data_IF_131186925610
#
_entry.id   IF_131186925610
#
_cell.length_a   1.000
_cell.length_b   1.000
_cell.length_c   1.000
_cell.angle_alpha   90.00
_cell.angle_beta   90.00
_cell.angle_gamma   90.00
#
_symmetry.space_group_name_H-M   'P 1'
#
loop_
_entity.id
_entity.type
_entity.pdbx_description
1 polymer ?
#
# COMPACT_ATOMS: atom_id res chain seq x y z
N UNK A 1 -1.49 15.61 1.66
CA UNK A 1 -0.51 15.95 2.87
C UNK A 1 1.23 16.01 2.24
N UNK A 2 1.69 17.50 2.51
CA UNK A 2 3.15 17.28 1.85
C UNK A 2 4.23 16.60 2.36
N UNK A 3 4.57 15.78 1.03
CA UNK A 3 5.61 14.63 1.56
C UNK A 3 6.38 15.17 2.01
N UNK A 4 6.97 14.93 3.65
CA UNK A 4 7.89 14.86 4.51
C UNK A 4 9.23 14.51 3.75
N UNK A 5 9.88 15.17 3.87
CA UNK A 5 11.71 15.12 3.14
C UNK A 5 12.17 14.07 3.89
N UNK A 6 12.59 13.70 3.04
CA UNK A 6 13.74 12.16 3.46
C UNK A 6 14.30 12.31 4.41
N UNK A 7 15.55 13.45 4.07
CA UNK A 7 16.06 13.28 5.84
C UNK A 7 15.09 13.56 7.26
N UNK A 8 13.93 14.27 7.12
CA UNK A 8 13.32 14.54 8.02
C UNK A 8 12.99 12.67 8.70
N UNK A 9 12.47 11.89 7.38
CA UNK A 9 12.02 11.02 7.46
C UNK A 9 12.74 9.85 8.63
N UNK A 10 14.57 9.46 7.45
CA UNK A 10 15.55 9.16 7.94
C UNK A 10 15.82 9.41 9.87
N UNK A 11 15.70 10.60 10.56
CA UNK A 11 15.84 10.97 11.60
C UNK A 11 14.59 10.27 12.19
N UNK A 12 13.22 10.57 11.80
CA UNK A 12 12.31 9.52 12.63
C UNK A 12 12.66 8.61 12.91
N UNK A 13 13.28 7.50 11.70
CA UNK A 13 13.38 6.06 11.88
C UNK A 13 14.13 5.65 12.66
N UNK A 14 15.13 6.33 12.97
CA UNK A 14 16.76 6.39 13.18
C UNK A 14 16.50 6.47 14.46
N UNK A 15 16.10 7.41 15.12
CA UNK A 15 15.59 8.17 16.66
C UNK A 15 15.40 7.51 17.96
N UNK A 16 14.80 6.34 18.07
CA UNK A 16 14.50 5.89 18.94
C UNK A 16 15.75 4.74 19.37
N UNK A 17 16.69 4.72 18.53
CA UNK A 17 18.08 3.32 18.52
C UNK A 17 18.97 4.16 19.58
N UNK A 18 19.52 5.41 18.60
CA UNK A 18 20.68 6.08 19.22
C UNK A 18 20.74 5.80 21.40
N UNK A 19 19.70 6.52 21.74
CA UNK A 19 19.55 6.15 23.32
C UNK A 19 19.80 4.73 23.79
N UNK A 20 19.42 3.65 22.98
CA UNK A 20 20.12 2.56 23.44
C UNK A 20 21.36 2.26 23.29
N UNK A 21 21.68 2.38 22.10
CA UNK A 21 22.87 2.14 21.90
C UNK A 21 24.26 2.76 22.69
N UNK A 22 24.08 3.97 23.04
CA UNK A 22 24.37 4.94 23.99
C UNK A 22 24.36 4.35 25.65
N UNK A 23 23.22 3.35 26.00
CA UNK A 23 22.86 3.52 27.42
C UNK A 23 23.70 1.86 27.26
N UNK A 24 23.52 1.28 26.22
CA UNK A 24 24.03 -0.10 26.29
C UNK A 24 25.94 0.52 26.37
N UNK A 25 26.63 0.75 25.86
CA UNK A 25 27.85 1.24 25.96
C UNK A 25 28.65 1.74 27.04
N UNK A 26 27.28 2.82 27.53
CA UNK A 26 28.07 3.50 28.89
C UNK A 26 27.81 2.55 29.88
N UNK A 27 26.67 1.92 30.26
CA UNK A 27 26.48 0.90 31.38
C UNK A 27 27.44 -0.30 31.33
N UNK A 28 28.09 -0.52 30.54
CA UNK A 28 29.15 -1.79 30.17
C UNK A 28 30.39 -1.01 31.05
N UNK A 29 30.63 0.55 31.13
CA UNK A 29 31.51 1.01 31.88
C UNK A 29 31.30 1.39 33.37
N UNK A 30 30.10 0.37 33.76
CA UNK A 30 30.02 0.51 34.95
C UNK A 30 30.37 2.07 35.88
N UNK A 31 29.43 2.75 35.60
CA UNK A 31 29.19 4.39 36.27
C UNK A 31 28.58 4.09 37.33
N UNK A 32 28.79 5.51 38.46
CA UNK A 32 28.25 5.43 39.55
C UNK A 32 26.19 5.73 39.58
N UNK A 33 26.05 5.46 40.30
CA UNK A 33 24.32 5.63 40.42
C UNK A 33 24.13 6.85 39.96
N UNK A 34 24.85 7.74 40.49
CA UNK A 34 24.15 9.31 40.38
C UNK A 34 24.24 9.29 38.85
N UNK A 35 25.70 9.18 38.15
CA UNK A 35 25.84 9.43 36.62
C UNK A 35 24.21 8.61 35.71
N UNK A 36 24.43 7.59 36.51
CA UNK A 36 22.99 6.66 35.69
C UNK A 36 21.77 7.57 35.32
N UNK A 37 21.67 8.01 36.80
CA UNK A 37 20.12 8.60 36.54
C UNK A 37 20.25 10.05 35.75
N UNK A 38 21.51 10.86 35.50
CA UNK A 38 21.73 12.02 34.79
C UNK A 38 21.49 11.49 33.19
N UNK A 39 22.46 9.94 32.88
CA UNK A 39 22.18 9.56 31.68
C UNK A 39 20.64 9.03 30.86
N UNK A 40 20.13 8.30 32.06
CA UNK A 40 18.43 7.88 31.56
C UNK A 40 17.64 9.33 31.51
N UNK A 41 17.85 9.85 32.31
CA UNK A 41 16.94 11.52 32.21
C UNK A 41 17.10 12.34 31.27
N UNK A 42 18.23 12.34 30.46
CA UNK A 42 18.50 12.78 29.24
C UNK A 42 18.50 11.98 28.37
N UNK A 43 17.96 10.72 28.21
CA UNK A 43 17.53 9.65 27.05
C UNK A 43 16.52 9.70 27.51
N UNK A 44 15.38 10.18 28.40
CA UNK A 44 13.93 10.48 28.33
C UNK A 44 13.44 11.41 27.60
N UNK A 45 14.46 12.57 28.14
CA UNK A 45 14.06 13.89 27.58
C UNK A 45 14.20 14.02 26.14
N UNK A 46 15.33 13.28 25.25
CA UNK A 46 15.33 12.77 24.13
C UNK A 46 14.46 12.22 23.72
N UNK A 47 14.09 11.27 23.82
CA UNK A 47 12.86 10.45 23.58
C UNK A 47 11.50 11.30 23.81
N UNK A 48 11.21 12.24 25.06
CA UNK A 48 10.36 13.06 24.91
C UNK A 48 9.67 14.06 23.83
N UNK A 49 10.81 14.43 23.52
CA UNK A 49 11.39 14.90 22.85
C UNK A 49 10.89 15.20 21.23
N UNK A 50 11.66 13.86 21.06
CA UNK A 50 11.06 12.73 19.77
C UNK A 50 9.73 12.35 19.67
N UNK A 51 8.86 11.95 20.48
CA UNK A 51 7.69 12.24 20.18
C UNK A 51 7.13 13.66 20.62
N UNK A 52 7.25 14.67 20.52
CA UNK A 52 6.78 15.47 20.48
C UNK A 52 7.27 16.10 18.93
N UNK A 53 8.51 15.80 18.72
CA UNK A 53 8.45 16.18 16.77
C UNK A 53 7.88 15.10 16.21
N UNK A 54 7.66 13.82 16.56
CA UNK A 54 7.02 13.27 15.50
C UNK A 54 5.32 13.25 15.57
N UNK A 55 4.79 13.50 16.81
CA UNK A 55 3.88 13.94 16.66
C UNK A 55 3.08 15.20 15.94
N UNK A 56 4.54 16.37 15.21
CA UNK A 56 4.00 17.62 14.87
C UNK A 56 4.44 16.83 13.01
N UNK A 57 5.16 15.98 12.96
CA UNK A 57 5.47 15.65 11.74
C UNK A 57 5.09 14.37 10.86
N UNK A 58 4.14 13.57 11.61
CA UNK A 58 3.75 12.19 11.53
C UNK A 58 3.14 12.10 12.36
N UNK A 59 3.10 10.03 12.58
CA UNK A 59 3.09 9.39 13.94
C UNK A 59 3.51 8.85 14.51
N UNK A 60 3.67 8.46 16.01
CA UNK A 60 5.23 8.22 16.80
C UNK A 60 5.06 6.49 16.58
N UNK A 61 6.48 6.01 16.48
CA UNK A 61 6.12 4.57 15.96
C UNK A 61 6.45 3.78 17.57
N UNK A 62 5.92 2.62 17.61
CA UNK A 62 5.69 2.29 18.89
C UNK A 62 7.31 1.90 19.83
N UNK A 63 8.19 2.09 18.81
CA UNK A 63 9.63 1.80 19.39
C UNK A 63 9.69 3.21 20.02
N UNK A 64 9.32 4.70 19.36
CA UNK A 64 9.46 5.83 19.90
C UNK A 64 8.70 5.71 21.61
N UNK A 65 7.60 5.27 21.53
CA UNK A 65 7.02 5.23 22.63
C UNK A 65 7.68 4.14 23.95
N UNK A 66 7.49 2.66 23.17
CA UNK A 66 8.51 1.79 24.20
C UNK A 66 10.15 2.50 24.89
N UNK A 67 10.79 2.78 23.81
CA UNK A 67 11.65 3.30 24.50
C UNK A 67 11.90 4.58 25.23
N UNK A 68 10.82 5.10 25.51
CA UNK A 68 11.17 6.61 26.25
C UNK A 68 10.32 6.25 27.44
N UNK A 69 9.06 5.48 27.28
CA UNK A 69 9.02 4.62 28.34
C UNK A 69 9.86 4.05 29.27
N UNK A 70 10.58 2.77 28.69
CA UNK A 70 11.84 2.57 29.44
C UNK A 70 13.05 3.48 30.07
N UNK A 71 13.25 4.34 29.29
CA UNK A 71 14.18 5.42 30.02
C UNK A 71 13.16 6.71 30.86
N UNK A 72 11.98 6.73 30.83
CA UNK A 72 11.21 7.34 31.82
C UNK A 72 10.99 5.92 33.38
N UNK A 73 10.76 4.61 33.16
CA UNK A 73 11.07 4.02 34.41
C UNK A 73 12.40 3.66 34.49
N UNK A 74 12.92 3.66 34.26
CA UNK A 74 14.37 4.02 34.50
C UNK A 74 15.14 4.70 35.25
N UNK A 75 14.76 6.23 35.02
CA UNK A 75 14.97 7.02 35.51
C UNK A 75 14.24 7.19 37.18
N UNK A 76 12.89 6.84 37.14
CA UNK A 76 11.73 6.65 38.29
C UNK A 76 12.67 5.80 39.22
N UNK A 77 12.71 4.60 38.78
CA UNK A 77 13.17 3.84 39.75
C UNK A 77 14.71 4.08 40.25
N UNK A 78 15.85 4.87 39.84
CA UNK A 78 16.85 5.33 39.82
C UNK A 78 16.64 6.60 40.97
N UNK A 79 15.48 6.85 40.66
CA UNK A 79 15.37 8.26 42.14
C UNK A 79 14.48 7.58 43.31
N UNK A 80 13.86 6.65 42.92
CA UNK A 80 13.04 6.06 44.39
C UNK A 80 14.17 5.18 45.29
N UNK A 81 14.98 4.24 44.08
CA UNK A 81 15.71 3.36 44.95
C UNK A 81 16.75 3.10 44.35
N UNK A 82 17.54 3.94 44.52
CA UNK A 82 18.81 3.71 44.23
C UNK A 82 19.54 2.78 44.03
N UNK A 83 19.51 2.49 45.63
CA UNK A 83 20.26 1.45 45.93
C UNK A 83 19.56 0.08 45.30
N UNK A 84 18.71 -0.41 44.92
CA UNK A 84 18.65 -1.46 43.66
C UNK A 84 18.29 -1.24 42.33
N UNK A 85 17.91 -0.34 41.76
CA UNK A 85 17.49 0.20 41.06
C UNK A 85 19.03 0.10 39.94
N UNK A 86 20.58 0.91 40.29
CA UNK A 86 22.08 0.57 39.84
C UNK A 86 22.49 0.26 39.75
N UNK A 87 21.89 -1.32 40.57
CA UNK A 87 22.67 -2.62 40.02
C UNK A 87 21.88 -3.36 39.53
N UNK A 88 20.85 -3.60 39.32
CA UNK A 88 19.77 -3.69 38.82
C UNK A 88 19.84 -3.65 37.06
N UNK A 89 20.35 -2.17 37.11
CA UNK A 89 20.50 -1.43 35.29
C UNK A 89 21.45 -1.64 35.16
N UNK A 90 22.67 -2.20 35.74
CA UNK A 90 24.20 -2.70 35.34
C UNK A 90 24.38 -4.13 35.01
N UNK A 91 23.47 -4.61 35.63
CA UNK A 91 23.66 -6.41 35.60
C UNK A 91 22.49 -6.55 34.43
N UNK A 92 21.53 -6.01 34.51
CA UNK A 92 20.34 -6.38 33.35
C UNK A 92 19.91 -5.69 32.27
N UNK A 93 20.84 -4.56 32.33
CA UNK A 93 20.42 -3.14 31.11
C UNK A 93 20.62 -3.80 29.69
N UNK A 94 21.54 -4.93 29.02
CA UNK A 94 20.94 -5.12 27.78
C UNK A 94 19.85 -6.33 27.73
N UNK A 95 19.32 -7.11 28.36
CA UNK A 95 18.50 -7.94 28.90
C UNK A 95 17.35 -7.26 29.16
N UNK A 96 16.97 -5.88 29.34
CA UNK A 96 16.40 -4.57 29.66
C UNK A 96 16.08 -3.98 27.83
N UNK A 97 16.77 -3.73 27.60
CA UNK A 97 16.39 -3.26 25.99
C UNK A 97 16.15 -4.32 25.65
N UNK A 98 16.39 -5.40 25.19
CA UNK A 98 15.94 -6.65 24.38
C UNK A 98 14.21 -6.57 24.53
N UNK A 99 14.20 -6.82 26.30
CA UNK A 99 12.71 -6.84 26.71
C UNK A 99 11.59 -5.73 25.93
N UNK A 100 12.18 -4.01 25.61
CA UNK A 100 11.53 -3.29 25.54
C UNK A 100 11.43 -3.80 24.20
N UNK A 101 12.47 -3.78 23.47
CA UNK A 101 12.08 -3.89 21.67
C UNK A 101 11.40 -5.05 21.62
N UNK A 102 11.39 -6.32 22.20
CA UNK A 102 9.84 -7.32 22.44
C UNK A 102 9.08 -6.84 22.60
N UNK A 103 9.03 -6.21 23.85
CA UNK A 103 7.55 -5.39 23.90
C UNK A 103 6.42 -4.89 22.97
N UNK A 104 7.62 -4.08 22.39
CA UNK A 104 6.95 -2.80 21.20
C UNK A 104 6.54 -3.88 20.00
N UNK A 105 7.07 -5.11 19.52
CA UNK A 105 6.98 -5.75 18.90
C UNK A 105 6.33 -6.91 18.89
N UNK A 106 5.90 -7.42 20.13
CA UNK A 106 4.81 -8.43 20.60
C UNK A 106 3.41 -7.97 20.93
N UNK A 107 3.49 -6.73 22.01
CA UNK A 107 1.97 -6.90 22.82
C UNK A 107 1.28 -5.82 21.86
N UNK A 108 1.44 -4.92 20.83
CA UNK A 108 0.78 -4.37 19.76
C UNK A 108 -0.14 -5.35 19.28
N UNK A 109 0.14 -6.51 18.26
CA UNK A 109 -0.52 -6.98 17.69
C UNK A 109 -1.61 -8.26 18.56
N UNK A 110 -0.78 -8.47 19.73
CA UNK A 110 -2.05 -8.91 20.97
C UNK A 110 -3.09 -8.02 21.23
N UNK A 111 -3.18 -6.93 21.18
CA UNK A 111 -4.02 -6.10 21.54
C UNK A 111 -4.83 -5.28 20.41
N UNK A 112 -5.01 -6.19 19.15
CA UNK A 112 -5.55 -5.85 18.21
C UNK A 112 -4.85 -4.54 17.29
N UNK A 113 -4.31 -4.16 17.43
CA UNK A 113 -3.34 -2.82 17.34
C UNK A 113 -2.40 -3.56 16.16
N UNK A 114 -1.70 -2.26 14.93
CA UNK A 114 -1.23 -2.77 13.97
C UNK A 114 -0.04 -3.26 14.29
N UNK A 115 0.56 -4.25 13.02
CA UNK A 115 2.01 -4.71 13.50
C UNK A 115 2.98 -3.26 13.35
N UNK A 116 3.68 -3.67 13.98
CA UNK A 116 5.13 -2.64 14.17
C UNK A 116 5.93 -2.61 12.68
N UNK A 117 5.94 -3.45 11.89
CA UNK A 117 6.74 -3.68 10.52
C UNK A 117 5.67 -2.70 9.36
N UNK A 118 4.50 -2.91 9.79
CA UNK A 118 3.52 -2.01 8.93
C UNK A 118 3.71 -0.16 8.74
N UNK A 119 4.17 0.33 10.50
CA UNK A 119 4.25 1.80 10.05
C UNK A 119 5.80 1.82 8.94
N UNK A 120 6.86 0.74 9.34
CA UNK A 120 7.50 1.41 8.10
C UNK A 120 7.42 1.01 7.11
N UNK A 121 6.35 -0.05 6.26
CA UNK A 121 6.00 -0.56 5.27
C UNK A 121 4.75 0.68 4.33
N UNK A 122 4.12 1.29 5.36
CA UNK A 122 3.25 2.55 4.70
C UNK A 122 4.06 3.09 3.53
N UNK A 123 5.40 3.52 4.10
CA UNK A 123 6.11 4.74 3.34
C UNK A 123 6.62 4.17 2.19
N UNK A 124 6.73 2.89 1.88
CA UNK A 124 7.17 2.47 0.89
C UNK A 124 6.05 2.02 -0.27
N UNK A 125 5.52 1.41 0.55
CA UNK A 125 3.89 0.73 -0.47
C UNK A 125 2.81 1.89 -0.75
N UNK A 126 2.52 1.78 -1.67
CA UNK A 126 1.25 2.53 -2.24
C UNK A 126 0.28 2.46 -1.04
N UNK A 127 -0.65 3.77 -1.08
CA UNK A 127 -1.42 3.71 0.16
C UNK A 127 -2.87 2.84 -0.21
N UNK A 128 -2.93 2.54 -1.76
CA UNK A 128 -4.31 1.52 -1.91
C UNK A 128 -3.93 0.18 -2.28
N UNK A 129 -2.55 -0.14 -1.23
CA UNK A 129 -2.25 -1.39 -0.81
C UNK A 129 -2.35 -1.91 0.43
N UNK A 130 -2.44 -0.31 1.28
CA UNK A 130 -2.33 -0.83 2.88
C UNK A 130 -3.59 -1.66 3.59
N UNK A 131 -4.62 -1.77 3.06
CA UNK A 131 -5.82 -2.48 3.26
C UNK A 131 -5.67 -4.20 2.81
N UNK A 132 -4.85 -4.37 1.88
CA UNK A 132 -4.61 -5.43 1.33
C UNK A 132 -4.47 -6.36 2.44
N UNK A 133 -5.10 -7.70 2.39
CA UNK A 133 -5.16 -8.92 3.34
C UNK A 133 -3.59 -9.46 2.88
N UNK A 134 -3.53 -9.45 2.38
CA UNK A 134 -1.65 -10.19 1.58
C UNK A 134 -0.70 -8.74 2.16
N UNK A 135 -1.05 -7.59 2.11
CA UNK A 135 0.46 -6.92 2.80
C UNK A 135 -0.01 -6.93 4.54
N UNK A 136 -1.11 -7.04 4.77
CA UNK A 136 -1.51 -6.97 6.55
C UNK A 136 -0.54 -8.46 6.73
N UNK A 137 -0.72 -9.40 6.32
CA UNK A 137 0.12 -10.73 6.64
C UNK A 137 1.37 -10.79 6.21
N UNK A 138 1.60 -10.10 5.32
CA UNK A 138 3.22 -9.87 5.58
C UNK A 138 3.94 -9.25 6.67
N UNK A 139 2.71 -7.94 6.89
CA UNK A 139 3.56 -7.69 7.90
C UNK A 139 3.94 -7.88 9.79
N UNK A 140 2.03 -9.16 9.15
CA UNK A 140 2.06 -9.65 10.61
C UNK A 140 2.90 -10.86 11.23
N UNK A 141 3.32 -11.37 9.74
CA UNK A 141 4.47 -12.34 9.65
C UNK A 141 5.48 -12.01 9.99
N UNK A 142 5.83 -10.59 9.60
CA UNK A 142 7.71 -9.95 9.46
C UNK A 142 7.79 -9.59 11.18
N UNK A 143 6.64 -9.14 11.56
CA UNK A 143 6.53 -8.80 13.36
C UNK A 143 6.56 -10.13 14.40
N UNK A 144 6.33 -10.97 14.03
CA UNK A 144 6.32 -12.15 14.34
C UNK A 144 7.68 -12.74 14.81
N UNK A 145 8.37 -12.58 13.30
CA UNK A 145 9.51 -13.09 13.52
C UNK A 145 10.76 -12.27 14.39
N UNK A 146 10.27 -10.82 14.21
CA UNK A 146 11.27 -10.02 14.91
C UNK A 146 11.03 -10.44 16.01
N UNK A 147 9.81 -10.14 16.80
CA UNK A 147 9.47 -10.77 18.29
C UNK A 147 10.19 -12.03 18.73
N UNK A 148 9.98 -13.17 17.94
CA UNK A 148 10.82 -14.24 17.81
C UNK A 148 12.12 -14.06 18.38
N UNK A 149 13.09 -13.24 17.54
CA UNK A 149 14.09 -12.83 17.19
C UNK A 149 14.37 -12.13 18.66
N UNK A 150 13.73 -10.74 19.46
CA UNK A 150 13.90 -10.13 20.23
C UNK A 150 13.87 -10.96 21.57
N UNK A 151 12.88 -12.41 21.85
CA UNK A 151 12.60 -13.10 22.44
C UNK A 151 13.73 -14.26 23.05
N UNK A 152 14.67 -14.53 21.85
CA UNK A 152 15.93 -15.06 22.20
C UNK A 152 16.98 -14.09 22.27
N UNK A 153 17.06 -13.18 22.02
CA UNK A 153 17.69 -12.19 22.62
C UNK A 153 17.60 -11.92 23.87
N UNK A 154 16.47 -11.99 24.55
CA UNK A 154 16.45 -12.03 26.18
C UNK A 154 17.17 -13.60 26.84
N UNK A 155 16.51 -14.21 26.28
CA UNK A 155 17.24 -15.41 26.85
C UNK A 155 18.85 -15.08 27.06
N UNK A 156 18.96 -15.25 25.26
CA UNK A 156 20.43 -15.31 25.49
C UNK A 156 21.58 -14.14 26.08
N UNK A 157 20.54 -13.10 26.45
CA UNK A 157 21.53 -12.19 27.38
C UNK A 157 21.17 -12.36 28.97
N UNK A 158 20.45 -12.96 29.45
CA UNK A 158 20.06 -13.32 30.70
C UNK A 158 21.89 -14.84 30.79
N UNK A 159 22.52 -15.15 29.89
CA UNK A 159 23.84 -15.39 29.96
C UNK A 159 24.88 -14.35 30.35
N UNK A 160 25.81 -13.87 30.75
CA UNK A 160 26.86 -12.81 30.59
C UNK A 160 28.39 -13.32 29.71
N UNK A 161 28.18 -13.45 29.24
CA UNK A 161 29.16 -13.82 28.34
C UNK A 161 29.24 -13.01 26.80
N UNK A 162 30.25 -12.25 26.34
CA UNK A 162 30.22 -11.14 24.96
C UNK A 162 29.36 -12.15 23.19
N UNK A 163 29.90 -13.08 23.71
CA UNK A 163 29.50 -13.70 22.76
C UNK A 163 27.58 -13.92 22.83
N UNK A 164 26.93 -14.34 23.75
CA UNK A 164 25.68 -14.07 23.79
C UNK A 164 24.68 -12.59 23.64
N UNK A 165 25.67 -11.75 24.53
CA UNK A 165 25.13 -10.66 25.12
C UNK A 165 25.43 -9.31 23.84
N UNK A 166 26.23 -9.83 22.90
CA UNK A 166 27.00 -8.83 21.40
C UNK A 166 27.20 -9.48 19.92
N UNK A 167 27.87 -10.81 19.84
CA UNK A 167 27.86 -11.38 18.54
C UNK A 167 27.06 -11.95 18.00
N UNK A 168 26.28 -12.93 19.56
CA UNK A 168 24.83 -13.79 18.36
C UNK A 168 23.79 -13.19 18.43
N UNK A 169 23.42 -12.12 19.11
CA UNK A 169 22.07 -11.05 18.64
C UNK A 169 22.73 -9.99 17.44
N UNK A 170 23.89 -9.66 17.34
CA UNK A 170 24.09 -8.99 16.22
C UNK A 170 23.95 -9.55 14.93
N UNK A 171 24.01 -11.13 14.81
CA UNK A 171 24.39 -11.64 14.05
C UNK A 171 22.92 -12.57 13.53
N UNK A 172 22.09 -12.49 14.32
CA UNK A 172 20.83 -12.72 14.27
C UNK A 172 20.06 -11.45 13.82
N UNK A 173 19.92 -10.40 14.66
CA UNK A 173 19.54 -9.17 14.02
C UNK A 173 19.95 -8.56 12.42
N UNK A 174 21.09 -9.04 12.41
CA UNK A 174 22.19 -7.90 11.15
C UNK A 174 21.86 -9.24 10.23
N UNK A 175 22.56 -9.74 10.46
CA UNK A 175 22.27 -11.50 9.50
C UNK A 175 21.15 -12.45 9.12
N UNK A 176 20.34 -12.20 10.59
CA UNK A 176 19.09 -12.99 9.96
C UNK A 176 18.17 -11.79 9.30
N UNK A 177 17.78 -10.94 10.25
CA UNK A 177 16.43 -10.07 11.01
C UNK A 177 16.42 -8.99 9.81
N UNK A 178 17.68 -8.76 9.21
CA UNK A 178 17.91 -7.50 7.97
C UNK A 178 17.57 -7.60 6.60
N UNK A 179 18.07 -8.97 6.36
CA UNK A 179 17.98 -9.58 5.09
C UNK A 179 16.39 -10.35 5.00
N UNK A 180 15.98 -11.10 5.84
CA UNK A 180 14.76 -11.39 5.99
C UNK A 180 14.13 -10.02 5.51
N UNK A 181 14.00 -9.40 6.31
CA UNK A 181 12.77 -8.05 6.19
C UNK A 181 12.85 -7.45 4.84
N UNK A 182 13.92 -7.42 3.79
CA UNK A 182 14.21 -7.15 2.61
C UNK A 182 13.50 -8.08 1.51
N UNK A 183 14.06 -9.28 1.70
CA UNK A 183 13.76 -10.31 1.02
C UNK A 183 12.09 -11.12 0.97
N UNK A 184 11.91 -11.14 2.15
CA UNK A 184 10.70 -12.22 2.63
C UNK A 184 9.25 -11.69 1.60
N UNK A 185 8.84 -9.93 2.16
CA UNK A 185 7.59 -9.49 1.56
C UNK A 185 7.76 -9.82 -0.50
N UNK A 186 8.74 -10.07 -1.05
CA UNK A 186 8.81 -9.94 -2.65
C UNK A 186 9.00 -11.80 -2.52
N UNK A 187 9.62 -12.63 -1.86
CA UNK A 187 9.61 -13.81 -1.80
C UNK A 187 8.15 -14.46 -1.75
N UNK A 188 7.65 -13.87 -0.77
CA UNK A 188 6.17 -14.12 -0.88
C UNK A 188 5.02 -13.87 -1.52
N UNK A 189 5.14 -12.94 -2.21
CA UNK A 189 4.45 -12.23 -3.30
C UNK A 189 4.52 -13.25 -4.65
N UNK A 190 5.55 -13.58 -4.65
CA UNK A 190 6.35 -14.62 -5.89
C UNK A 190 5.77 -15.98 -6.07
N UNK A 191 5.71 -16.68 -4.68
CA UNK A 191 4.75 -17.58 -4.25
C UNK A 191 3.23 -17.02 -4.52
N UNK A 192 3.21 -16.74 -4.52
CA UNK A 192 1.47 -16.27 -4.76
C UNK A 192 1.27 -16.00 -6.38
N UNK A 193 1.81 -15.79 -7.01
CA UNK A 193 2.00 -15.41 -8.77
C UNK A 193 2.22 -13.87 -8.87
N UNK A 194 2.29 -13.09 -7.93
CA UNK A 194 2.00 -11.49 -7.82
C UNK A 194 3.45 -11.16 -8.33
N UNK A 195 3.27 -9.96 -9.06
CA UNK A 195 4.39 -8.86 -9.00
C UNK A 195 4.84 -8.31 -7.58
N UNK A 196 6.48 -7.98 -7.47
CA UNK A 196 7.41 -7.62 -6.60
C UNK A 196 6.68 -6.28 -6.75
N UNK A 197 6.48 -5.40 -4.65
CA UNK A 197 6.26 -4.40 -4.69
C UNK A 197 7.29 -3.20 -5.35
N UNK A 198 8.26 -3.67 -6.19
CA UNK A 198 9.50 -3.02 -7.28
C UNK A 198 8.81 -2.28 -8.31
N UNK A 199 8.37 -3.55 -8.69
CA UNK A 199 8.09 -3.74 -10.11
C UNK A 199 6.57 -2.35 -10.29
N UNK A 200 5.58 -2.48 -9.00
CA UNK A 200 4.16 -2.06 -8.77
C UNK A 200 4.53 -0.58 -8.50
N UNK A 201 5.15 0.01 -8.30
CA UNK A 201 5.49 0.99 -7.71
C UNK A 201 6.05 1.57 -9.17
N UNK A 202 6.68 1.42 -10.21
CA UNK A 202 7.61 1.63 -11.30
C UNK A 202 6.43 1.46 -12.32
N UNK A 203 5.11 0.29 -12.03
CA UNK A 203 4.31 0.54 -12.70
C UNK A 203 2.90 1.59 -12.81
N UNK A 204 2.87 2.28 -11.34
CA UNK A 204 1.97 3.23 -10.62
C UNK A 204 2.28 4.66 -11.21
N UNK A 205 3.63 4.19 -11.06
CA UNK A 205 4.71 6.03 -11.57
C UNK A 205 4.17 6.35 -13.48
N UNK A 206 4.48 5.19 -13.75
CA UNK A 206 3.78 4.96 -15.06
C UNK A 206 2.28 5.73 -15.63
N UNK A 207 1.89 5.13 -14.52
CA UNK A 207 0.46 5.21 -14.96
C UNK A 207 -0.01 6.71 -14.31
N UNK A 208 0.44 7.30 -13.34
CA UNK A 208 0.73 8.82 -12.74
C UNK A 208 0.96 9.36 -14.03
N UNK A 209 2.17 9.41 -14.90
CA UNK A 209 2.64 9.74 -16.19
C UNK A 209 1.79 10.01 -16.94
N UNK A 210 0.83 8.64 -17.67
CA UNK A 210 0.07 8.91 -18.18
C UNK A 210 -1.22 9.58 -18.08
N UNK A 211 -1.60 9.76 -16.70
CA UNK A 211 -2.79 10.38 -16.07
C UNK A 211 -2.47 11.59 -15.90
N UNK A 212 -1.27 12.59 -15.99
CA UNK A 212 -1.09 14.29 -16.14
C UNK A 212 -0.94 14.41 -17.71
N UNK A 213 -0.45 13.24 -18.17
CA UNK A 213 0.00 13.60 -19.74
C UNK A 213 -1.60 13.89 -20.37
N UNK A 214 -2.70 12.94 -19.73
CA UNK A 214 -4.30 13.13 -20.45
C UNK A 214 -5.23 14.50 -19.84
N UNK A 215 -4.52 14.63 -18.88
CA UNK A 215 -5.12 15.74 -17.54
C UNK A 215 -4.35 17.03 -18.01
N UNK A 216 -3.63 17.10 -18.94
CA UNK A 216 -2.44 18.51 -19.55
C UNK A 216 -3.49 18.73 -20.70
N UNK A 217 -3.85 17.73 -21.21
CA UNK A 217 -5.39 18.17 -22.62
C UNK A 217 -6.21 18.15 -22.32
N UNK A 218 -6.84 18.41 -20.99
CA UNK A 218 -8.58 18.14 -20.02
C UNK A 218 -8.96 19.98 -19.60
N UNK A 219 -7.90 20.77 -19.83
CA UNK A 219 -8.69 21.73 -19.28
C UNK A 219 -9.18 22.93 -20.85
N UNK A 220 -9.89 22.53 -21.19
CA UNK A 220 -11.19 23.20 -21.99
C UNK A 220 -12.86 22.80 -21.44
N UNK A 221 -13.49 24.11 -21.32
CA UNK A 221 -14.33 23.97 -20.15
C UNK A 221 -15.64 23.02 -20.79
N UNK A 222 -16.12 22.47 -19.97
CA UNK A 222 -17.69 21.81 -19.45
C UNK A 222 -18.23 22.37 -18.22
N UNK A 223 -19.40 23.63 -18.45
CA UNK A 223 -19.98 23.99 -17.01
C UNK A 223 -20.73 23.20 -16.07
N UNK A 224 -20.69 22.82 -14.75
CA UNK A 224 -21.40 22.35 -13.84
C UNK A 224 -22.25 22.96 -14.05
N UNK A 225 -23.64 22.27 -14.22
CA UNK A 225 -25.00 22.05 -13.71
C UNK A 225 -25.87 21.13 -13.46
N UNK A 226 -25.36 20.90 -12.01
CA UNK A 226 -26.20 19.64 -11.38
C UNK A 226 -27.88 20.26 -11.31
N UNK A 227 -28.41 19.66 -12.02
CA UNK A 227 -29.65 18.99 -12.09
C UNK A 227 -30.31 17.92 -11.02
N UNK A 228 -30.92 17.93 -9.59
CA UNK A 228 -31.22 16.73 -8.94
C UNK A 228 -32.13 16.17 -9.75
N UNK A 229 -31.70 14.50 -10.12
CA UNK A 229 -33.06 14.03 -10.57
C UNK A 229 -34.16 13.65 -9.38
N UNK A 230 -35.07 14.13 -9.87
CA UNK A 230 -36.27 13.83 -9.58
C UNK A 230 -37.07 12.65 -9.89
N UNK A 231 -37.68 11.81 -9.26
CA UNK A 231 -38.44 10.32 -10.09
C UNK A 231 -39.09 10.04 -10.94
N UNK A 232 -38.75 9.80 -11.83
CA UNK A 232 -39.98 9.61 -13.24
C UNK A 232 -40.60 8.66 -12.97
N UNK A 233 -41.85 9.24 -13.04
CA UNK A 233 -43.07 7.92 -13.30
C UNK A 233 -43.24 6.86 -14.60
N UNK A 234 -42.82 6.00 -14.54
CA UNK A 234 -42.75 5.26 -15.76
C UNK A 234 -44.48 4.82 -16.86
N UNK A 235 -44.32 5.75 -17.85
CA UNK A 235 -45.43 5.16 -18.70
C UNK A 235 -45.12 4.97 -20.04
N UNK A 236 -45.62 3.57 -20.23
CA UNK A 236 -44.73 3.34 -21.27
C UNK A 236 -45.86 3.32 -22.56
N UNK A 237 -45.53 4.43 -23.47
CA UNK A 237 -46.31 4.63 -24.75
C UNK A 237 -46.41 3.45 -25.86
N UNK A 238 -47.69 2.43 -25.69
CA UNK A 238 -47.82 2.13 -27.35
C UNK A 238 -47.70 3.07 -28.64
N UNK A 239 -47.14 2.41 -29.86
CA UNK A 239 -47.16 2.90 -30.94
C UNK A 239 -47.23 4.33 -31.45
N UNK A 240 -45.58 4.94 -31.53
CA UNK A 240 -45.38 6.56 -31.33
C UNK A 240 -45.97 6.40 -33.37
N UNK A 241 -46.43 7.70 -33.40
CA UNK A 241 -46.89 8.43 -34.43
C UNK A 241 -46.00 8.80 -35.43
N UNK A 242 -45.75 8.55 -36.60
CA UNK A 242 -45.01 8.98 -37.17
C UNK A 242 -43.96 10.64 -37.27
N UNK A 243 -45.16 11.43 -36.55
CA UNK A 243 -45.24 12.64 -36.60
C UNK A 243 -43.58 13.26 -35.28
N UNK A 244 -43.77 12.05 -34.07
CA UNK A 244 -42.89 11.95 -33.69
C UNK A 244 -41.16 12.06 -33.83
N UNK A 245 -41.09 12.09 -34.90
CA UNK A 245 -39.52 11.75 -35.47
C UNK A 245 -39.15 12.95 -34.96
N UNK A 246 -37.56 12.71 -34.12
CA UNK A 246 -36.72 14.08 -33.33
C UNK A 246 -36.13 14.02 -34.70
N UNK A 247 -35.95 15.37 -35.20
CA UNK A 247 -34.94 15.75 -36.25
C UNK A 247 -33.55 15.93 -35.48
N UNK A 248 -32.72 15.21 -35.79
CA UNK A 248 -31.08 15.68 -35.95
C UNK A 248 -30.77 16.56 -36.55
N UNK A 249 -31.01 17.81 -35.82
CA UNK A 249 -29.86 18.75 -36.65
C UNK A 249 -28.65 18.26 -36.57
N UNK A 250 -28.18 17.87 -38.07
CA UNK A 250 -26.87 17.50 -38.56
C UNK A 250 -25.67 18.80 -38.26
N UNK A 251 -24.94 18.86 -37.42
CA UNK A 251 -24.23 19.52 -36.79
C UNK A 251 -23.03 18.62 -37.56
N UNK A 252 -21.96 19.59 -37.99
CA UNK A 252 -20.88 19.03 -38.73
C UNK A 252 -19.32 18.79 -37.97
N UNK A 253 -19.97 17.70 -37.41
CA UNK A 253 -18.78 17.01 -36.67
C UNK A 253 -18.09 16.13 -37.77
N UNK A 254 -17.04 16.04 -37.28
CA UNK A 254 -15.98 14.27 -38.02
C UNK A 254 -17.02 13.87 -37.65
N UNK A 255 -17.36 12.69 -38.50
CA UNK A 255 -18.15 11.23 -38.20
C UNK A 255 -17.89 10.21 -37.03
N UNK A 256 -18.67 10.60 -35.66
CA UNK A 256 -18.35 9.45 -35.03
C UNK A 256 -17.98 8.67 -35.18
N UNK A 257 -17.00 7.20 -34.44
CA UNK A 257 -17.15 5.73 -35.07
C UNK A 257 -17.93 5.34 -33.56
N UNK A 258 -18.98 4.48 -33.87
CA UNK A 258 -19.09 4.00 -33.20
C UNK A 258 -19.15 2.32 -33.05
N UNK A 259 -18.87 1.97 -31.86
CA UNK A 259 -17.95 0.03 -32.15
C UNK A 259 -19.18 -0.32 -30.77
N UNK A 260 -20.55 -1.13 -31.44
CA UNK A 260 -20.84 -1.80 -31.51
C UNK A 260 -21.16 -3.61 -31.02
N UNK A 261 -20.89 -3.79 -29.89
CA UNK A 261 -20.86 -5.55 -29.25
C UNK A 261 -21.75 -5.91 -28.35
N UNK A 262 -22.22 -6.59 -29.84
CA UNK A 262 -23.42 -7.91 -29.42
C UNK A 262 -22.79 -9.08 -28.38
N UNK A 263 -23.32 -9.41 -27.40
CA UNK A 263 -23.09 -10.51 -26.77
C UNK A 263 -23.80 -11.42 -26.60
N UNK A 264 -24.86 -11.52 -27.32
CA UNK A 264 -25.88 -12.53 -26.82
C UNK A 264 -25.48 -13.61 -27.74
N UNK A 265 -25.87 -14.96 -27.07
CA UNK A 265 -25.62 -15.87 -27.84
C UNK A 265 -26.77 -16.47 -28.69
N UNK A 266 -27.83 -16.30 -28.51
CA UNK A 266 -28.83 -16.10 -30.32
C UNK A 266 -28.48 -15.16 -30.61
N UNK A 267 -29.19 -15.52 -32.04
CA UNK A 267 -29.18 -15.42 -33.42
C UNK A 267 -30.25 -14.79 -34.11
N UNK A 268 -31.00 -13.83 -34.49
CA UNK A 268 -31.42 -13.72 -35.39
C UNK A 268 -32.77 -13.45 -35.00
N UNK A 269 -34.12 -13.50 -35.64
CA UNK A 269 -35.40 -13.12 -35.15
C UNK A 269 -35.45 -13.37 -33.06
N UNK A 270 -34.88 -14.81 -32.58
CA UNK A 270 -34.87 -15.06 -30.95
C UNK A 270 -34.03 -14.33 -30.56
N UNK A 271 -33.18 -13.42 -31.12
CA UNK A 271 -32.08 -12.53 -30.13
C UNK A 271 -32.60 -11.11 -29.75
N UNK A 272 -33.11 -11.18 -28.35
CA UNK A 272 -33.63 -9.31 -27.77
C UNK A 272 -32.72 -8.43 -27.82
N UNK A 273 -31.84 -8.68 -27.64
CA UNK A 273 -30.40 -8.23 -27.73
C UNK A 273 -30.17 -7.54 -28.95
N UNK A 274 -30.00 -8.39 -29.98
CA UNK A 274 -29.90 -8.21 -31.68
C UNK A 274 -30.85 -7.38 -31.84
N UNK A 275 -32.20 -7.37 -31.85
CA UNK A 275 -32.80 -6.56 -32.20
C UNK A 275 -33.22 -5.49 -31.22
N UNK A 276 -32.94 -5.18 -30.09
CA UNK A 276 -32.66 -4.07 -29.65
C UNK A 276 -31.54 -3.35 -29.99
N UNK A 277 -30.22 -3.72 -30.52
CA UNK A 277 -29.50 -3.03 -30.97
C UNK A 277 -29.31 -2.60 -32.20
N UNK A 278 -29.93 -3.37 -33.14
CA UNK A 278 -30.23 -3.11 -34.97
C UNK A 278 -30.99 -1.65 -34.49
N UNK A 279 -32.19 -1.43 -33.56
CA UNK A 279 -33.20 -0.65 -33.80
C UNK A 279 -32.08 1.10 -33.11
N UNK A 280 -31.13 0.77 -32.15
CA UNK A 280 -30.50 1.89 -31.40
C UNK A 280 -29.40 2.21 -32.68
N UNK A 281 -28.97 0.71 -33.19
CA UNK A 281 -27.33 1.14 -34.14
C UNK A 281 -28.42 1.91 -35.74
N UNK A 282 -29.38 1.77 -35.63
CA UNK A 282 -30.04 2.59 -37.07
C UNK A 282 -30.47 4.02 -36.59
N UNK A 283 -30.54 4.47 -35.22
CA UNK A 283 -31.05 5.72 -34.98
C UNK A 283 -29.73 6.59 -34.87
N UNK A 284 -28.44 6.09 -34.80
CA UNK A 284 -27.21 6.30 -34.42
C UNK A 284 -26.75 6.29 -35.89
N UNK A 285 -26.77 5.64 -36.90
CA UNK A 285 -26.16 5.90 -38.17
C UNK A 285 -27.51 6.77 -38.81
N UNK A 286 -28.63 7.04 -38.76
CA UNK A 286 -29.84 8.46 -39.08
C UNK A 286 -28.88 9.73 -38.36
N UNK A 287 -28.62 9.55 -37.17
CA UNK A 287 -27.74 10.58 -36.54
C UNK A 287 -26.31 11.12 -37.50
N UNK A 288 -25.85 10.31 -38.54
CA UNK A 288 -24.72 10.66 -38.82
C UNK A 288 -23.36 9.35 -38.70
N UNK A 289 -23.68 8.60 -37.59
CA UNK A 289 -22.49 8.14 -36.90
C UNK A 289 -22.18 7.07 -37.92
N UNK A 290 -20.76 6.55 -38.21
CA UNK A 290 -20.35 5.41 -38.51
C UNK A 290 -19.99 4.23 -37.00
N UNK A 291 -21.37 3.17 -37.52
CA UNK A 291 -21.53 2.13 -36.62
C UNK A 291 -21.36 0.85 -36.75
N UNK A 292 -19.99 0.33 -36.71
CA UNK A 292 -19.59 -1.21 -36.69
C UNK A 292 -20.16 -1.92 -36.14
N UNK A 293 -20.97 -3.02 -36.00
CA UNK A 293 -21.71 -4.20 -35.06
C UNK A 293 -20.83 -5.47 -35.31
N UNK A 294 -20.30 -5.80 -33.90
CA UNK A 294 -19.61 -7.37 -33.70
C UNK A 294 -20.53 -7.83 -33.24
N UNK A 295 -20.57 -8.82 -33.44
CA UNK A 295 -20.92 -10.77 -33.24
C UNK A 295 -19.83 -11.14 -32.36
N UNK A 296 -19.78 -10.60 -30.30
CA UNK A 296 -18.95 -11.60 -29.84
C UNK A 296 -19.26 -13.09 -29.98
N UNK A 297 -19.87 -13.23 -29.95
CA UNK A 297 -20.24 -14.87 -30.30
C UNK A 297 -19.27 -15.48 -31.52
N UNK A 298 -19.52 -14.79 -32.11
CA UNK A 298 -18.40 -15.50 -33.48
C UNK A 298 -16.93 -15.24 -33.53
N UNK A 299 -16.35 -14.84 -32.53
CA UNK A 299 -15.19 -14.74 -32.16
C UNK A 299 -14.53 -15.66 -31.22
N UNK A 300 -13.04 -15.90 -31.43
CA UNK A 300 -12.39 -16.86 -30.10
C UNK A 300 -11.60 -15.93 -29.54
N UNK A 301 -12.27 -15.67 -28.50
CA UNK A 301 -11.60 -14.42 -27.46
C UNK A 301 -11.29 -15.53 -26.20
N UNK A 302 -9.71 -15.85 -25.67
CA UNK A 302 -9.45 -16.69 -24.74
C UNK A 302 -9.78 -15.84 -23.28
N UNK A 303 -10.45 -16.16 -22.10
CA UNK A 303 -10.36 -15.37 -20.70
C UNK A 303 -9.20 -14.82 -20.43
N UNK A 304 -8.82 -13.78 -19.61
CA UNK A 304 -7.98 -13.32 -18.77
C UNK A 304 -7.13 -14.39 -17.89
N UNK A 305 -6.05 -14.46 -18.02
CA UNK A 305 -5.63 -15.51 -17.07
C UNK A 305 -4.93 -14.80 -15.72
N UNK A 306 -4.72 -13.88 -15.72
CA UNK A 306 -4.07 -12.94 -14.47
C UNK A 306 -2.76 -12.83 -14.55
N UNK A 307 -1.90 -13.15 -15.86
CA UNK A 307 -0.78 -13.54 -16.39
C UNK A 307 0.51 -11.89 -15.71
N UNK A 308 -0.16 -10.91 -15.50
CA UNK A 308 -0.01 -9.77 -15.69
C UNK A 308 1.43 -9.75 -16.88
N UNK A 309 1.19 -10.18 -18.08
CA UNK A 309 2.34 -9.88 -19.08
C UNK A 309 1.81 -8.37 -19.59
N UNK A 310 0.64 -8.19 -20.03
CA UNK A 310 0.23 -7.16 -20.90
C UNK A 310 0.54 -5.66 -20.18
N UNK A 311 1.10 -5.73 -18.78
CA UNK A 311 1.23 -4.72 -17.96
C UNK A 311 3.24 -4.99 -17.60
N UNK A 312 3.58 -6.15 -18.34
CA UNK A 312 5.00 -6.15 -17.27
C UNK A 312 6.10 -6.20 -18.75
N UNK A 313 5.60 -7.31 -19.47
CA UNK A 313 6.64 -7.65 -20.99
C UNK A 313 6.15 -7.20 -21.93
N UNK A 314 4.87 -7.29 -22.24
CA UNK A 314 4.30 -6.64 -23.21
C UNK A 314 3.22 -5.32 -23.29
N UNK A 315 3.73 -4.28 -22.93
CA UNK A 315 3.03 -2.99 -22.68
C UNK A 315 2.13 -2.56 -23.37
N UNK A 316 0.08 -3.23 -22.73
CA UNK A 316 -0.62 -2.83 -23.59
C UNK A 316 -0.91 -3.44 -24.35
N UNK A 317 -0.27 -4.83 -25.28
CA UNK A 317 -0.98 -5.79 -25.40
C UNK A 317 -0.62 -6.98 -24.74
N UNK A 318 -1.58 -8.00 -24.69
CA UNK A 318 -1.88 -9.12 -24.60
C UNK A 318 -1.17 -10.37 -25.11
N UNK A 319 -1.17 -11.75 -24.56
CA UNK A 319 0.18 -12.16 -24.88
C UNK A 319 -0.61 -13.25 -25.55
N UNK A 320 -2.23 -13.64 -25.37
CA UNK A 320 -3.22 -14.26 -26.08
C UNK A 320 -3.54 -13.68 -27.67
N UNK A 321 -2.57 -14.57 -28.77
CA UNK A 321 -3.27 -14.21 -29.82
C UNK A 321 -4.41 -14.74 -30.09
N UNK A 322 -5.51 -13.73 -29.80
CA UNK A 322 -6.87 -13.99 -30.15
C UNK A 322 -7.57 -13.00 -30.51
N UNK A 323 -8.91 -12.79 -31.10
CA UNK A 323 -9.36 -12.19 -31.69
C UNK A 323 -9.75 -10.94 -31.07
N UNK A 324 -9.49 -10.75 -29.29
CA UNK A 324 -9.38 -9.59 -28.95
C UNK A 324 -8.22 -8.63 -28.82
N UNK A 325 -7.29 -9.34 -29.28
CA UNK A 325 -5.85 -8.86 -29.68
C UNK A 325 -5.41 -8.40 -30.98
N UNK A 326 -5.87 -9.13 -32.11
CA UNK A 326 -5.68 -9.31 -32.91
C UNK A 326 -7.23 -8.34 -34.15
N UNK A 327 -8.31 -8.03 -33.24
CA UNK A 327 -9.24 -7.30 -34.27
C UNK A 327 -10.00 -6.17 -33.47
N UNK A 328 -10.36 -6.96 -32.05
CA UNK A 328 -11.38 -6.07 -31.01
C UNK A 328 -10.69 -4.97 -30.27
N UNK A 329 -9.27 -5.17 -30.04
CA UNK A 329 -8.49 -4.10 -29.34
C UNK A 329 -8.24 -2.91 -29.92
N UNK A 330 -7.98 -2.99 -31.16
CA UNK A 330 -7.70 -1.76 -32.35
C UNK A 330 -8.83 -1.65 -32.84
N UNK A 331 -9.62 -2.01 -33.13
CA UNK A 331 -11.50 -1.19 -33.10
C UNK A 331 -11.75 -0.13 -31.71
N UNK A 332 -11.46 -0.82 -30.42
CA UNK A 332 -11.80 -0.16 -29.05
C UNK A 332 -10.85 1.30 -29.09
N UNK A 333 -10.00 1.40 -29.73
CA UNK A 333 -8.98 2.27 -29.45
C UNK A 333 -9.07 3.70 -30.22
N UNK A 334 -9.94 2.88 -31.91
CA UNK A 334 -9.90 3.70 -32.95
C UNK A 334 -11.81 4.15 -32.78
N UNK A 335 -12.37 3.80 -31.88
CA UNK A 335 -13.92 4.03 -31.27
C UNK A 335 -14.04 5.27 -31.10
N UNK A 336 -15.16 6.11 -31.22
CA UNK A 336 -15.18 7.40 -29.84
C UNK A 336 -16.04 6.82 -28.90
N UNK A 337 -17.14 5.77 -29.50
CA UNK A 337 -17.76 5.18 -28.48
C UNK A 337 -18.59 3.27 -28.29
#
# INVERSE_FOLDING_TARGET
MEKLSRAKQLLLYAAPFPPLVFFKIWTAGGPPPEMLLWGASAMFAYGALILVIASYWDSPSYFDWAVTAYFALISAGLLIWPHVAGPAIIRYGITGIYGVLFSAAFFPPLLGLAPFTYHYAKRITPEMFWTNPVFVRINRIMTSVWSAIFALCIILSLYPTVLTRVIVPIALILGFGLPFNLRFPGLYLKRLGLPSLANLGELLRTKETFAEAADGERKEGLPAESQSFGEAQETYPGERRAADRVIFEKRKEESMYVLALNSSPRTGNHSKTERMLDHLVSGMREAGARVEVVELRKKLVKPCMGCFSCWTKTPGKCIHLDDMTQELFPKWLEADL
#
